data_IF_016542379667
#
_entry.id   IF_016542379667
#
_cell.length_a   1.000
_cell.length_b   1.000
_cell.length_c   1.000
_cell.angle_alpha   90.00
_cell.angle_beta   90.00
_cell.angle_gamma   90.00
#
_symmetry.space_group_name_H-M   'P 1'
#
loop_
_entity.id
_entity.type
_entity.pdbx_description
1 polymer ?
#
# COMPACT_ATOMS: atom_id res chain seq x y z
N UNK A 1 12.08 -53.08 0.88
CA UNK A 1 11.29 -52.24 -0.12
C UNK A 1 12.29 -51.14 -0.98
N UNK A 2 12.39 -51.00 -1.63
CA UNK A 2 13.05 -49.91 -2.66
C UNK A 2 12.53 -50.21 -3.46
N UNK A 3 11.52 -48.83 -4.00
CA UNK A 3 10.75 -49.08 -5.41
C UNK A 3 11.48 -47.65 -6.09
N UNK A 4 12.77 -48.30 -7.36
CA UNK A 4 13.18 -47.20 -8.57
C UNK A 4 12.47 -47.35 -9.44
N UNK A 5 11.71 -46.22 -10.06
CA UNK A 5 10.98 -46.22 -11.38
C UNK A 5 11.34 -45.66 -11.95
N UNK A 6 11.58 -46.95 -13.11
CA UNK A 6 12.33 -46.98 -14.43
C UNK A 6 11.17 -45.89 -15.65
N UNK A 7 11.80 -45.05 -16.45
CA UNK A 7 10.69 -44.67 -17.52
C UNK A 7 11.79 -44.66 -18.65
N UNK A 8 10.78 -45.85 -19.75
CA UNK A 8 11.38 -46.03 -20.75
C UNK A 8 10.95 -44.95 -22.04
N UNK A 9 11.83 -44.65 -22.85
CA UNK A 9 11.63 -43.34 -23.82
C UNK A 9 11.14 -44.40 -25.02
N UNK A 10 10.09 -43.92 -25.70
CA UNK A 10 10.27 -44.48 -26.90
C UNK A 10 9.87 -43.54 -28.15
N UNK A 11 10.14 -43.76 -29.56
CA UNK A 11 10.59 -42.70 -30.00
C UNK A 11 8.84 -42.77 -31.06
N UNK A 12 8.22 -41.81 -31.51
CA UNK A 12 7.31 -41.59 -32.76
C UNK A 12 7.61 -40.91 -33.68
N UNK A 13 8.30 -41.08 -35.18
CA UNK A 13 7.80 -39.82 -36.04
C UNK A 13 6.86 -39.85 -37.05
N UNK A 14 6.41 -38.82 -37.52
CA UNK A 14 6.19 -38.90 -38.73
C UNK A 14 5.04 -37.70 -39.16
N UNK A 15 5.39 -36.86 -40.37
CA UNK A 15 5.16 -36.17 -41.33
C UNK A 15 3.56 -35.88 -41.54
N UNK A 16 2.56 -34.43 -41.28
CA UNK A 16 2.18 -34.32 -42.68
C UNK A 16 1.51 -32.70 -42.83
N UNK A 17 1.75 -31.70 -43.26
CA UNK A 17 1.13 -30.47 -43.93
C UNK A 17 0.17 -29.84 -43.68
N UNK A 18 0.23 -28.53 -43.67
CA UNK A 18 -0.52 -27.24 -44.03
C UNK A 18 -2.13 -26.99 -44.18
N UNK A 19 -2.75 -26.04 -44.24
CA UNK A 19 -2.31 -24.78 -44.82
C UNK A 19 -2.05 -23.23 -43.74
N UNK A 20 -1.72 -22.31 -44.31
CA UNK A 20 -1.41 -21.08 -43.91
C UNK A 20 -2.71 -20.23 -43.69
N UNK A 21 -3.24 -19.54 -42.56
CA UNK A 21 -4.09 -18.66 -42.74
C UNK A 21 -3.09 -17.01 -41.65
N UNK A 22 -3.21 -16.53 -42.35
CA UNK A 22 -2.39 -14.86 -42.18
C UNK A 22 -3.56 -14.56 -41.02
N UNK A 23 -3.50 -14.83 -39.98
CA UNK A 23 -3.61 -13.83 -38.58
C UNK A 23 -2.85 -12.67 -38.51
N UNK A 24 -3.41 -11.51 -38.92
CA UNK A 24 -2.64 -9.75 -37.98
C UNK A 24 -2.92 -10.33 -36.81
N UNK A 25 -1.31 -10.49 -36.18
CA UNK A 25 -1.05 -11.07 -34.80
C UNK A 25 -1.11 -8.97 -34.38
N UNK A 26 -2.53 -9.07 -33.51
CA UNK A 26 -2.48 -8.09 -32.82
C UNK A 26 -1.49 -8.16 -31.44
N UNK A 27 -0.20 -6.97 -31.35
CA UNK A 27 0.65 -7.32 -30.09
C UNK A 27 -0.52 -7.19 -28.97
N UNK A 28 -0.62 -8.29 -28.33
CA UNK A 28 -0.98 -8.28 -26.91
C UNK A 28 -0.20 -7.45 -26.08
N UNK A 29 -1.25 -6.37 -24.86
CA UNK A 29 -0.80 -5.82 -24.43
C UNK A 29 -0.49 -6.77 -22.81
N UNK A 30 1.56 -6.69 -22.59
CA UNK A 30 1.73 -7.10 -21.58
C UNK A 30 1.85 -6.55 -20.70
N UNK A 31 1.64 -7.15 -19.19
CA UNK A 31 1.75 -6.56 -18.18
C UNK A 31 2.92 -5.72 -17.48
N UNK A 32 2.20 -4.30 -17.27
CA UNK A 32 3.21 -3.04 -17.54
C UNK A 32 4.66 -3.42 -17.47
N UNK A 33 5.14 -2.83 -18.07
CA UNK A 33 6.56 -3.26 -18.38
C UNK A 33 7.55 -1.99 -17.19
N UNK A 34 8.00 -2.17 -16.85
CA UNK A 34 8.93 -1.05 -16.00
C UNK A 34 8.82 0.36 -16.54
N UNK A 35 9.17 0.10 -18.14
CA UNK A 35 9.18 1.50 -19.06
C UNK A 35 8.27 2.09 -18.84
N UNK A 36 6.42 1.56 -19.21
CA UNK A 36 5.32 1.72 -19.48
C UNK A 36 5.09 2.42 -18.06
N UNK A 37 5.28 2.29 -17.03
CA UNK A 37 5.38 2.87 -15.22
C UNK A 37 6.02 4.12 -15.37
N UNK A 38 7.37 3.67 -16.11
CA UNK A 38 8.23 5.34 -16.09
C UNK A 38 7.15 6.47 -17.06
N UNK A 39 7.26 5.58 -18.76
CA UNK A 39 6.14 6.62 -19.49
C UNK A 39 5.39 7.36 -18.52
N UNK A 40 4.34 6.68 -17.69
CA UNK A 40 3.15 7.14 -17.24
C UNK A 40 3.48 8.12 -16.41
N UNK A 41 4.86 8.29 -15.88
CA UNK A 41 5.80 8.81 -14.19
C UNK A 41 6.02 10.28 -15.04
N UNK A 42 6.99 9.81 -16.49
CA UNK A 42 7.25 10.99 -17.19
C UNK A 42 6.81 12.31 -18.05
N UNK A 43 5.27 11.21 -18.56
CA UNK A 43 4.06 12.24 -18.66
C UNK A 43 3.39 13.14 -17.95
N UNK A 44 3.20 12.34 -16.78
CA UNK A 44 3.24 13.14 -15.47
C UNK A 44 4.16 14.06 -15.13
N UNK A 45 5.42 13.48 -14.48
CA UNK A 45 6.18 14.90 -14.40
C UNK A 45 6.24 15.91 -15.45
N UNK A 46 6.19 15.66 -16.90
CA UNK A 46 6.13 16.64 -17.84
C UNK A 46 4.95 17.55 -17.48
N UNK A 47 3.50 17.52 -17.23
CA UNK A 47 2.60 17.66 -17.01
C UNK A 47 2.81 18.93 -15.92
N UNK A 48 3.29 18.17 -14.45
CA UNK A 48 3.69 18.76 -13.00
C UNK A 48 4.50 20.39 -13.89
N UNK A 49 5.73 19.35 -14.33
CA UNK A 49 6.64 20.66 -14.78
C UNK A 49 6.27 21.56 -15.65
N UNK A 50 5.27 21.58 -16.53
CA UNK A 50 4.65 22.88 -17.26
C UNK A 50 3.51 23.28 -16.91
N UNK A 51 3.08 23.07 -15.27
CA UNK A 51 1.91 24.06 -14.33
C UNK A 51 2.91 24.14 -13.14
N UNK A 52 4.03 23.82 -12.37
CA UNK A 52 4.71 24.20 -11.85
C UNK A 52 5.97 25.46 -11.75
N UNK A 53 5.70 26.63 -11.60
CA UNK A 53 7.26 27.71 -10.84
C UNK A 53 8.29 26.52 -10.64
N UNK A 54 9.17 26.73 -10.98
CA UNK A 54 10.74 25.88 -10.64
C UNK A 54 11.04 25.48 -9.48
N UNK A 55 10.55 24.55 -8.73
CA UNK A 55 10.63 24.10 -7.08
C UNK A 55 12.04 23.35 -7.54
N UNK A 56 13.14 24.17 -6.87
CA UNK A 56 14.52 23.17 -6.96
C UNK A 56 14.44 21.62 -5.76
N UNK A 57 14.92 20.88 -6.37
CA UNK A 57 14.77 19.24 -5.80
C UNK A 57 16.30 18.96 -5.82
N UNK A 58 17.07 19.28 -4.96
CA UNK A 58 18.29 18.75 -4.92
C UNK A 58 18.43 17.13 -5.17
N UNK A 59 19.32 16.84 -5.91
CA UNK A 59 20.07 15.75 -6.14
C UNK A 59 20.84 14.88 -4.91
N UNK A 60 20.32 13.28 -4.56
CA UNK A 60 20.48 13.22 -3.75
C UNK A 60 21.96 11.82 -4.27
N UNK A 61 23.10 12.03 -3.80
CA UNK A 61 24.45 11.65 -4.34
C UNK A 61 24.18 9.96 -4.74
N UNK A 62 25.31 9.37 -5.35
CA UNK A 62 25.95 7.81 -5.46
C UNK A 62 26.06 6.94 -4.18
N UNK A 63 25.26 5.84 -4.36
CA UNK A 63 25.65 4.83 -3.21
C UNK A 63 26.61 3.56 -3.72
N UNK A 64 27.82 3.34 -2.88
CA UNK A 64 28.62 2.27 -3.16
C UNK A 64 27.62 0.79 -2.84
N UNK A 65 28.69 -0.54 -3.12
CA UNK A 65 27.50 -1.43 -3.58
C UNK A 65 27.83 -2.05 -2.08
N UNK A 66 26.35 -2.96 -1.89
CA UNK A 66 26.24 -3.39 -0.28
C UNK A 66 26.62 -5.28 -0.27
N UNK A 67 26.65 -5.05 1.32
CA UNK A 67 27.00 -6.76 1.76
C UNK A 67 25.61 -7.00 2.67
N UNK A 68 25.13 -8.58 2.16
CA UNK A 68 23.60 -9.06 2.38
C UNK A 68 23.55 -9.89 3.33
N UNK A 69 22.81 -9.36 4.22
CA UNK A 69 22.69 -10.63 5.51
C UNK A 69 21.03 -10.82 5.42
N UNK A 70 20.81 -11.81 5.38
CA UNK A 70 19.33 -12.79 4.86
C UNK A 70 18.71 -12.92 6.25
N UNK A 71 17.58 -12.64 6.83
CA UNK A 71 16.84 -12.69 7.54
C UNK A 71 15.06 -12.98 6.99
N UNK A 72 14.44 -14.19 6.92
CA UNK A 72 13.21 -14.42 6.13
C UNK A 72 12.07 -13.53 7.33
N UNK A 73 11.83 -12.82 6.35
CA UNK A 73 10.24 -11.84 7.05
C UNK A 73 9.52 -13.05 7.22
N UNK A 74 9.44 -13.62 6.32
CA UNK A 74 8.14 -15.16 6.38
C UNK A 74 7.79 -15.68 8.20
N UNK A 75 8.84 -16.19 8.90
CA UNK A 75 8.52 -17.20 9.84
C UNK A 75 7.96 -16.03 10.96
N UNK A 76 8.62 -14.85 11.05
CA UNK A 76 8.06 -13.82 11.91
C UNK A 76 6.46 -13.67 11.46
N UNK A 77 6.27 -13.33 10.26
CA UNK A 77 4.38 -13.11 9.74
C UNK A 77 4.13 -14.10 9.84
N UNK A 78 4.22 -15.70 9.81
CA UNK A 78 3.66 -16.90 10.26
C UNK A 78 3.25 -16.83 11.54
N UNK A 79 4.04 -16.38 12.53
CA UNK A 79 4.40 -16.63 14.30
C UNK A 79 2.92 -15.70 14.75
N UNK A 80 3.32 -14.06 13.93
CA UNK A 80 2.06 -13.13 14.17
C UNK A 80 1.07 -13.13 13.98
N UNK A 81 0.58 -14.29 12.16
CA UNK A 81 -0.33 -14.53 11.91
C UNK A 81 -1.19 -16.06 13.15
N UNK A 82 -0.47 -17.05 13.67
CA UNK A 82 -1.01 -17.65 13.84
C UNK A 82 -1.24 -17.31 15.65
N UNK A 83 -0.52 -16.36 16.53
CA UNK A 83 -0.82 -15.43 17.51
C UNK A 83 -2.34 -14.71 17.51
N UNK A 84 -2.66 -14.00 16.48
CA UNK A 84 -3.88 -13.06 15.84
C UNK A 84 -4.64 -14.25 15.48
N UNK A 85 -4.82 -15.07 14.49
CA UNK A 85 -5.89 -16.12 14.86
C UNK A 85 -6.16 -16.82 15.84
N UNK A 86 -5.28 -17.16 16.77
CA UNK A 86 -5.78 -18.04 18.18
C UNK A 86 -6.48 -16.70 19.00
N UNK A 87 -6.66 -15.82 18.74
CA UNK A 87 -6.99 -14.13 19.73
C UNK A 87 -8.02 -14.38 19.01
N UNK A 88 -8.31 -13.63 17.84
CA UNK A 88 -9.41 -13.19 17.11
C UNK A 88 -10.57 -14.38 16.21
N UNK A 89 -11.05 -15.52 17.28
CA UNK A 89 -12.03 -16.40 16.12
C UNK A 89 -12.54 -15.68 15.51
N UNK A 90 -13.07 -14.55 15.21
CA UNK A 90 -14.04 -13.82 14.77
C UNK A 90 -13.15 -13.47 12.98
N UNK A 91 -12.08 -13.30 12.83
CA UNK A 91 -11.28 -12.61 11.46
C UNK A 91 -11.03 -13.77 10.60
N UNK A 92 -11.60 -13.64 9.23
CA UNK A 92 -11.76 -14.12 8.16
C UNK A 92 -10.17 -14.70 8.07
N UNK A 93 -9.54 -15.76 7.80
CA UNK A 93 -8.18 -16.22 7.77
C UNK A 93 -7.49 -15.65 6.61
N UNK A 94 -8.24 -15.01 5.21
CA UNK A 94 -7.84 -14.87 4.28
C UNK A 94 -7.68 -13.30 4.57
N UNK A 95 -8.48 -12.67 5.31
CA UNK A 95 -8.33 -11.08 5.39
C UNK A 95 -7.16 -11.04 6.54
N UNK A 96 -6.64 -11.99 6.91
CA UNK A 96 -5.86 -12.25 8.02
C UNK A 96 -4.09 -12.24 7.41
N UNK A 97 -4.68 -13.50 6.09
CA UNK A 97 -3.28 -13.68 5.59
C UNK A 97 -2.97 -12.38 4.68
N UNK A 98 -3.87 -11.36 3.95
CA UNK A 98 -3.51 -10.66 2.80
C UNK A 98 -3.13 -9.37 3.88
N UNK A 99 -3.41 -9.14 5.03
CA UNK A 99 -2.69 -8.65 5.51
C UNK A 99 -1.54 -8.61 6.30
N UNK A 100 -1.24 -9.91 6.40
CA UNK A 100 0.12 -10.25 7.75
C UNK A 100 1.15 -10.47 6.00
N UNK A 101 0.47 -11.34 5.21
CA UNK A 101 1.35 -11.50 3.63
C UNK A 101 1.38 -10.44 3.11
N UNK A 102 0.59 -9.34 3.53
CA UNK A 102 0.82 -8.03 1.90
C UNK A 102 1.33 -6.90 3.12
N UNK A 103 1.51 -7.17 4.33
CA UNK A 103 2.92 -6.57 5.11
C UNK A 103 3.75 -7.04 5.02
N UNK A 104 4.17 -9.11 4.39
CA UNK A 104 5.64 -9.58 4.65
C UNK A 104 5.21 -10.89 3.49
N UNK A 105 5.33 -10.35 2.42
CA UNK A 105 5.50 -11.70 1.02
C UNK A 105 4.99 -12.92 1.32
N UNK A 106 3.84 -12.70 -0.11
CA UNK A 106 3.04 -14.09 -0.40
C UNK A 106 4.31 -14.17 -0.92
N UNK A 107 4.32 -15.59 -1.99
CA UNK A 107 5.33 -15.72 -3.37
C UNK A 107 4.80 -14.69 -3.81
N UNK A 108 5.50 -14.28 -4.74
CA UNK A 108 5.33 -12.97 -5.85
C UNK A 108 4.25 -13.16 -6.52
N UNK A 109 3.11 -12.47 -6.93
CA UNK A 109 1.89 -13.30 -7.54
C UNK A 109 2.95 -13.16 -8.72
N UNK A 110 2.69 -14.15 -9.60
CA UNK A 110 3.18 -14.65 -10.72
C UNK A 110 2.06 -13.77 -11.57
N UNK A 111 2.23 -12.78 -11.77
CA UNK A 111 1.18 -11.82 -13.24
C UNK A 111 0.99 -12.83 -14.15
N UNK A 112 0.27 -13.06 -14.87
CA UNK A 112 -0.38 -14.08 -15.71
C UNK A 112 0.53 -13.78 -17.00
N UNK A 113 1.54 -14.44 -17.09
CA UNK A 113 2.44 -13.39 -18.90
C UNK A 113 1.47 -13.87 -20.06
N UNK A 114 0.00 -14.40 -20.06
CA UNK A 114 -0.37 -14.52 -21.00
C UNK A 114 -1.81 -13.98 -20.43
N UNK A 115 -2.60 -12.96 -20.99
CA UNK A 115 -3.97 -12.29 -20.87
C UNK A 115 -4.55 -12.86 -21.91
N UNK A 116 -5.40 -13.70 -21.35
CA UNK A 116 -6.38 -14.17 -21.61
C UNK A 116 -7.74 -12.41 -22.60
N UNK A 117 -7.31 -12.24 -23.86
CA UNK A 117 -8.20 -11.23 -24.05
C UNK A 117 -9.13 -11.51 -24.64
N UNK A 118 -9.84 -12.32 -24.94
CA UNK A 118 -11.19 -12.93 -24.92
C UNK A 118 -12.10 -13.46 -23.86
N UNK A 119 -12.19 -12.59 -22.47
CA UNK A 119 -12.58 -12.41 -21.55
C UNK A 119 -13.66 -11.58 -22.14
N UNK A 120 -14.90 -12.30 -22.53
CA UNK A 120 -15.97 -11.59 -22.88
C UNK A 120 -16.08 -9.99 -21.97
N UNK A 121 -16.88 -9.12 -22.70
CA UNK A 121 -17.10 -7.21 -22.52
C UNK A 121 -18.42 -8.31 -21.43
N UNK A 122 -18.98 -9.33 -21.24
CA UNK A 122 -20.26 -9.83 -20.90
C UNK A 122 -19.46 -9.53 -19.03
N UNK A 123 -20.90 -9.11 -18.59
CA UNK A 123 -21.31 -9.28 -17.28
C UNK A 123 -19.93 -8.05 -16.53
N UNK A 124 -20.30 -6.94 -16.77
CA UNK A 124 -20.43 -5.73 -15.69
C UNK A 124 -21.15 -6.42 -14.51
N UNK A 125 -20.19 -6.74 -13.58
CA UNK A 125 -21.17 -7.60 -12.46
C UNK A 125 -22.16 -7.02 -12.01
N UNK A 126 -23.19 -7.91 -11.15
CA UNK A 126 -23.97 -7.46 -10.55
C UNK A 126 -24.09 -6.15 -9.28
N UNK A 127 -24.76 -5.46 -9.42
CA UNK A 127 -24.98 -4.57 -8.34
C UNK A 127 -24.23 -5.05 -6.93
N UNK A 128 -25.09 -5.97 -6.78
CA UNK A 128 -25.04 -6.99 -5.72
C UNK A 128 -23.29 -6.68 -4.98
N UNK A 129 -22.50 -7.85 -6.73
CA UNK A 129 -21.05 -8.47 -5.98
C UNK A 129 -20.67 -6.90 -6.21
N UNK A 130 -20.70 -5.59 -7.05
CA UNK A 130 -19.70 -4.96 -6.67
C UNK A 130 -19.84 -4.11 -5.12
N UNK A 131 -20.67 -3.93 -4.72
CA UNK A 131 -21.33 -3.69 -3.05
C UNK A 131 -20.41 -4.41 -2.72
N UNK A 132 -20.73 -6.04 -2.75
CA UNK A 132 -19.54 -6.37 -1.57
C UNK A 132 -18.16 -6.07 -2.26
N UNK A 133 -17.76 -5.99 -3.16
CA UNK A 133 -16.59 -5.77 -3.61
C UNK A 133 -16.51 -4.48 -2.76
N UNK A 134 -16.90 -3.25 -2.99
CA UNK A 134 -16.76 -2.54 -2.65
C UNK A 134 -16.57 -2.37 -0.84
N UNK A 135 -17.64 -2.64 -0.45
CA UNK A 135 -17.60 -3.13 1.35
C UNK A 135 -16.41 -3.86 1.70
N UNK A 136 -15.53 -4.54 1.06
CA UNK A 136 -14.37 -5.27 1.25
C UNK A 136 -13.23 -4.76 1.46
N UNK A 137 -12.88 -3.65 0.69
CA UNK A 137 -12.32 -2.48 0.35
C UNK A 137 -12.90 -1.60 1.38
N UNK A 138 -13.80 -1.14 1.87
CA UNK A 138 -14.10 -0.01 2.99
C UNK A 138 -13.67 -0.61 4.19
N UNK A 139 -14.23 -1.92 4.89
CA UNK A 139 -14.14 -2.34 6.08
C UNK A 139 -12.80 -3.05 5.93
N UNK A 140 -11.69 -3.26 4.90
CA UNK A 140 -10.69 -3.92 4.91
C UNK A 140 -9.49 -2.39 5.02
N UNK A 141 -8.66 -2.44 4.24
CA UNK A 141 -7.05 -1.57 4.12
C UNK A 141 -7.52 -0.04 4.30
N UNK A 142 -9.09 0.63 3.42
CA UNK A 142 -9.62 2.02 3.75
C UNK A 142 -9.84 2.11 5.53
N UNK A 143 -10.14 1.14 6.01
CA UNK A 143 -10.69 1.52 7.43
C UNK A 143 -9.23 2.08 8.13
N UNK A 144 -8.34 1.40 7.40
CA UNK A 144 -6.72 1.81 8.21
C UNK A 144 -5.87 3.58 7.55
N UNK A 145 -6.29 3.36 6.25
CA UNK A 145 -5.85 4.39 5.30
C UNK A 145 -6.22 5.48 5.58
N UNK A 146 -8.18 5.66 5.45
CA UNK A 146 -9.65 6.90 5.35
C UNK A 146 -8.65 7.35 4.17
N UNK A 147 -8.52 6.31 3.18
CA UNK A 147 -8.38 7.49 1.43
C UNK A 147 -9.37 7.66 0.88
N UNK A 148 -10.53 6.65 1.11
CA UNK A 148 -12.23 6.68 0.62
C UNK A 148 -13.06 6.95 2.12
N UNK A 149 -14.04 7.92 1.66
CA UNK A 149 -14.98 8.24 2.19
C UNK A 149 -16.17 7.18 1.86
N UNK A 150 -16.77 6.70 2.84
CA UNK A 150 -17.83 5.19 2.31
C UNK A 150 -18.82 5.76 1.82
N UNK A 151 -19.32 6.71 1.94
CA UNK A 151 -20.27 7.18 1.70
C UNK A 151 -20.43 7.42 0.59
N UNK A 152 -19.26 8.42 0.25
CA UNK A 152 -18.94 8.89 -1.40
C UNK A 152 -18.77 7.38 -2.58
N UNK A 153 -18.52 6.23 -1.93
CA UNK A 153 -17.71 5.69 -2.70
C UNK A 153 -19.29 4.28 -3.49
N UNK A 154 -20.01 3.96 -1.87
CA UNK A 154 -21.27 3.96 -2.11
C UNK A 154 -22.46 4.41 -3.03
N UNK A 155 -22.49 6.23 -3.21
CA UNK A 155 -23.44 6.82 -3.54
C UNK A 155 -22.59 6.70 -5.04
N UNK A 156 -21.08 6.79 -5.26
CA UNK A 156 -20.64 6.44 -6.97
C UNK A 156 -21.09 5.87 -7.26
N UNK A 157 -21.13 4.15 -7.03
CA UNK A 157 -21.69 3.02 -7.12
C UNK A 157 -22.56 3.01 -7.36
N UNK A 158 -23.77 3.68 -6.52
CA UNK A 158 -25.36 3.67 -7.57
C UNK A 158 -25.55 3.70 -8.37
N UNK A 159 -24.53 5.51 -8.94
CA UNK A 159 -25.09 6.30 -10.03
C UNK A 159 -24.51 5.51 -11.00
N UNK A 160 -23.55 4.47 -11.36
CA UNK A 160 -22.87 4.13 -11.79
C UNK A 160 -23.52 2.82 -12.55
N UNK A 161 -24.93 2.65 -11.50
CA UNK A 161 -25.69 1.38 -12.05
C UNK A 161 -26.75 1.67 -12.38
N UNK A 162 -27.30 2.91 -11.48
CA UNK A 162 -28.46 3.87 -12.16
C UNK A 162 -29.29 4.57 -13.26
N UNK A 163 -27.91 4.02 -14.54
CA UNK A 163 -27.61 5.02 -15.64
C UNK A 163 -27.58 6.60 -15.66
N UNK A 164 -27.33 6.75 -14.13
CA UNK A 164 -26.68 8.39 -14.43
C UNK A 164 -25.58 8.50 -14.53
N UNK A 165 -25.78 9.37 -15.61
CA UNK A 165 -24.08 10.09 -15.76
C UNK A 165 -22.73 10.37 -14.83
N UNK A 166 -22.01 9.20 -14.67
CA UNK A 166 -20.35 9.45 -14.25
C UNK A 166 -19.65 10.03 -15.07
N UNK A 167 -18.87 11.00 -14.35
CA UNK A 167 -17.47 11.34 -15.23
C UNK A 167 -16.50 10.70 -15.58
N UNK A 168 -15.76 10.71 -16.40
CA UNK A 168 -14.06 9.49 -16.71
C UNK A 168 -13.74 9.06 -15.64
N UNK A 169 -12.72 10.20 -14.86
CA UNK A 169 -12.98 10.03 -13.63
C UNK A 169 -13.14 9.96 -12.66
N UNK A 170 -14.61 10.20 -12.04
CA UNK A 170 -15.29 9.03 -11.38
C UNK A 170 -15.69 7.65 -11.86
N UNK A 171 -15.46 7.27 -12.94
CA UNK A 171 -15.22 5.56 -13.23
C UNK A 171 -13.90 5.27 -13.35
N UNK A 172 -13.17 5.86 -13.37
CA UNK A 172 -11.30 5.63 -13.22
C UNK A 172 -11.24 5.03 -11.41
N UNK A 173 -11.80 5.95 -10.84
CA UNK A 173 -11.59 6.05 -9.01
C UNK A 173 -12.64 5.11 -8.68
N UNK A 174 -13.96 5.05 -9.21
CA UNK A 174 -14.75 3.53 -9.23
C UNK A 174 -14.02 2.68 -9.35
N UNK A 175 -13.87 1.76 -10.78
CA UNK A 175 -12.54 0.95 -11.19
C UNK A 175 -11.69 0.54 -10.55
N UNK A 176 -10.34 1.54 -9.96
CA UNK A 176 -9.46 1.41 -9.07
C UNK A 176 -10.29 0.65 -7.65
N UNK A 177 -11.46 1.21 -7.15
CA UNK A 177 -12.01 0.62 -6.13
C UNK A 177 -12.72 -0.96 -5.99
N UNK A 178 -13.11 -1.27 -6.94
CA UNK A 178 -14.39 -2.32 -7.06
C UNK A 178 -12.45 -3.87 -7.61
N UNK A 179 -11.19 -2.57 -8.20
CA UNK A 179 -10.35 -3.55 -8.62
C UNK A 179 -9.47 -4.12 -7.36
N UNK A 180 -9.26 -3.34 -6.47
CA UNK A 180 -8.33 -3.80 -4.79
C UNK A 180 -9.85 -4.43 -4.25
N UNK A 181 -10.73 -4.17 -3.88
CA UNK A 181 -12.18 -5.01 -3.22
C UNK A 181 -12.27 -6.06 -3.68
N UNK A 182 -12.57 -6.61 -4.76
CA UNK A 182 -12.58 -8.27 -5.93
C UNK A 182 -10.99 -8.60 -5.26
N UNK A 183 -9.67 -8.28 -5.16
CA UNK A 183 -8.75 -8.90 -4.81
C UNK A 183 -8.69 -9.21 -3.23
N UNK A 184 -9.60 -8.05 -2.50
CA UNK A 184 -9.68 -8.80 -1.24
C UNK A 184 -10.94 -9.97 -0.36
N UNK A 185 -11.54 -9.73 -1.88
CA UNK A 185 -13.07 -10.91 -1.33
C UNK A 185 -12.26 -12.36 -1.70
N UNK A 186 -13.04 -13.32 -0.78
CA UNK A 186 -12.37 -14.29 -0.73
C UNK A 186 -12.87 -15.51 -1.96
N UNK A 187 -13.85 -14.85 -2.70
CA UNK A 187 -14.49 -15.64 -3.73
C UNK A 187 -14.49 -15.46 -4.94
N UNK A 188 -13.39 -14.15 -5.12
CA UNK A 188 -13.22 -13.64 -6.79
C UNK A 188 -12.08 -14.50 -7.10
N UNK A 189 -12.65 -14.45 -8.80
CA UNK A 189 -11.62 -15.27 -9.29
C UNK A 189 -10.53 -14.44 -9.64
N UNK A 190 -8.88 -14.64 -9.79
CA UNK A 190 -7.63 -13.64 -9.83
C UNK A 190 -8.12 -12.65 -11.15
N UNK A 191 -8.34 -13.39 -12.20
CA UNK A 191 -8.29 -12.63 -13.63
C UNK A 191 -9.09 -11.49 -13.63
N UNK A 192 -10.41 -11.55 -12.38
CA UNK A 192 -11.47 -10.62 -12.69
C UNK A 192 -10.62 -9.44 -12.25
N UNK A 193 -10.01 -9.06 -10.61
CA UNK A 193 -9.72 -7.90 -10.03
C UNK A 193 -8.34 -7.67 -11.42
N UNK A 194 -7.99 -8.35 -11.95
CA UNK A 194 -6.65 -8.18 -12.88
C UNK A 194 -7.17 -7.51 -13.98
N UNK A 195 -8.43 -7.42 -14.37
CA UNK A 195 -9.00 -7.03 -15.57
C UNK A 195 -9.44 -5.58 -15.47
N UNK A 196 -10.26 -5.67 -14.07
CA UNK A 196 -10.56 -3.88 -13.64
C UNK A 196 -9.66 -3.75 -13.26
N UNK A 197 -8.25 -3.61 -12.56
CA UNK A 197 -6.90 -3.25 -12.81
C UNK A 197 -6.72 -2.34 -13.79
N UNK A 198 -6.32 -3.24 -14.86
CA UNK A 198 -5.71 -3.05 -16.35
C UNK A 198 -6.91 -1.48 -16.54
N UNK A 199 -8.08 -1.81 -16.62
CA UNK A 199 -8.95 -1.12 -17.09
C UNK A 199 -8.94 0.26 -16.19
N UNK A 200 -8.66 0.46 -15.07
CA UNK A 200 -8.46 1.50 -14.26
C UNK A 200 -7.13 2.21 -14.60
N UNK A 201 -6.26 1.57 -15.12
CA UNK A 201 -5.45 1.51 -15.54
C UNK A 201 -5.17 2.61 -16.57
N UNK A 202 -5.76 2.30 -17.58
CA UNK A 202 -6.38 2.18 -18.93
C UNK A 202 -7.45 3.74 -18.87
N UNK A 203 -7.78 3.85 -18.05
CA UNK A 203 -8.65 5.17 -17.65
C UNK A 203 -7.92 5.82 -17.63
N UNK A 204 -6.94 5.82 -16.51
CA UNK A 204 -6.30 7.38 -15.89
C UNK A 204 -5.63 7.19 -16.73
N UNK A 205 -4.43 6.47 -18.00
CA UNK A 205 -3.80 7.13 -18.94
C UNK A 205 -5.07 7.94 -19.85
N UNK A 206 -5.81 8.04 -19.79
CA UNK A 206 -6.70 8.80 -20.75
C UNK A 206 -7.07 10.12 -20.40
N UNK A 207 -7.43 9.78 -19.15
CA UNK A 207 -8.27 10.94 -18.33
C UNK A 207 -7.33 11.68 -17.65
N UNK A 208 -6.01 11.88 -17.39
CA UNK A 208 -4.60 11.69 -17.00
C UNK A 208 -4.61 13.54 -17.74
N UNK A 209 -4.69 13.83 -18.77
CA UNK A 209 -4.63 14.82 -19.97
C UNK A 209 -5.89 15.45 -20.48
N UNK A 210 -7.37 15.15 -20.01
CA UNK A 210 -8.38 15.97 -20.10
C UNK A 210 -9.08 16.82 -18.72
N UNK A 211 -8.37 16.35 -17.65
CA UNK A 211 -8.92 17.39 -16.37
C UNK A 211 -8.42 18.84 -16.45
N UNK A 212 -8.68 19.44 -15.50
CA UNK A 212 -8.10 21.10 -14.95
C UNK A 212 -7.04 20.61 -13.78
N UNK A 213 -7.80 20.12 -12.91
CA UNK A 213 -7.23 19.71 -11.82
C UNK A 213 -6.89 18.36 -11.35
N UNK A 214 -5.98 18.12 -10.86
CA UNK A 214 -4.80 16.84 -11.00
C UNK A 214 -5.06 16.32 -9.52
N UNK A 215 -5.62 17.23 -8.51
CA UNK A 215 -5.98 16.35 -7.25
C UNK A 215 -6.59 14.46 -7.11
N UNK A 216 -7.24 14.38 -7.84
CA UNK A 216 -7.81 12.85 -8.22
C UNK A 216 -6.89 12.04 -8.52
N UNK A 217 -5.70 12.16 -9.03
CA UNK A 217 -4.69 11.21 -9.53
C UNK A 217 -4.10 11.23 -8.05
N UNK A 218 -3.67 11.72 -7.20
CA UNK A 218 -3.46 11.22 -5.87
C UNK A 218 -4.18 9.96 -5.62
N UNK A 219 -5.59 10.38 -5.60
CA UNK A 219 -6.33 9.40 -4.76
C UNK A 219 -6.35 8.01 -6.12
N UNK A 220 -6.08 8.16 -7.16
CA UNK A 220 -5.93 7.19 -8.17
C UNK A 220 -4.43 6.53 -8.39
N UNK A 221 -3.74 6.75 -7.90
CA UNK A 221 -2.53 6.30 -7.87
C UNK A 221 -2.09 6.05 -6.28
N UNK A 222 -2.58 6.01 -5.37
CA UNK A 222 -3.05 5.49 -3.69
C UNK A 222 -3.53 4.31 -3.72
N UNK A 223 -4.79 4.24 -4.87
CA UNK A 223 -5.14 3.44 -4.50
C UNK A 223 -4.29 1.83 -5.92
N UNK A 224 -3.52 2.52 -6.86
CA UNK A 224 -3.09 1.62 -7.80
C UNK A 224 -1.57 0.89 -6.69
N UNK A 225 -1.34 2.26 -5.97
CA UNK A 225 -0.41 1.89 -5.12
C UNK A 225 -0.84 0.29 -3.89
N UNK A 226 -1.53 0.67 -3.26
CA UNK A 226 -2.38 0.18 -2.63
C UNK A 226 -2.78 -1.54 -3.55
N UNK A 227 -3.19 -1.33 -4.80
CA UNK A 227 -3.15 -2.54 -5.68
C UNK A 227 -2.16 -3.38 -5.94
N UNK A 228 -0.85 -2.18 -5.86
CA UNK A 228 0.82 -3.30 -6.36
C UNK A 228 1.69 -3.35 -5.12
N UNK A 229 1.14 -2.77 -3.86
CA UNK A 229 2.09 -3.11 -2.45
C UNK A 229 3.14 -4.29 -2.37
N UNK A 230 2.25 -5.69 -2.63
CA UNK A 230 2.56 -6.83 -2.10
C UNK A 230 3.46 -7.40 -3.73
N UNK A 231 2.77 -6.88 -5.01
CA UNK A 231 3.54 -7.74 -5.98
C UNK A 231 4.28 -7.12 -6.66
N UNK A 232 4.06 -5.51 -6.87
CA UNK A 232 5.75 -4.74 -7.40
C UNK A 232 5.54 -3.45 -6.17
N UNK A 233 6.62 -3.55 -4.92
CA UNK A 233 6.50 -2.63 -4.00
C UNK A 233 7.37 -1.72 -4.33
N UNK A 234 8.29 -1.61 -5.68
CA UNK A 234 9.39 -0.79 -5.97
C UNK A 234 8.32 0.03 -7.05
N UNK A 235 7.42 -0.38 -7.61
CA UNK A 235 6.63 0.67 -8.90
C UNK A 235 5.88 1.04 -7.38
N UNK A 236 5.00 1.25 -6.72
CA UNK A 236 4.16 1.36 -5.79
C UNK A 236 5.39 2.05 -5.01
N UNK A 237 6.46 2.52 -4.89
CA UNK A 237 7.15 3.99 -4.32
C UNK A 237 7.19 5.21 -5.41
N UNK A 238 7.26 4.69 -6.84
CA UNK A 238 7.47 5.45 -7.42
C UNK A 238 6.01 5.85 -7.84
N UNK A 239 4.74 5.21 -7.60
CA UNK A 239 3.55 6.03 -7.29
C UNK A 239 2.94 6.47 -6.43
N UNK A 240 3.41 6.72 -5.19
CA UNK A 240 3.48 7.41 -4.02
C UNK A 240 4.81 8.65 -3.97
N UNK A 241 6.20 8.40 -4.69
CA UNK A 241 6.64 9.20 -4.80
C UNK A 241 6.08 10.83 -5.89
N UNK A 242 5.28 10.22 -7.26
CA UNK A 242 4.93 11.36 -7.74
C UNK A 242 3.06 11.43 -6.90
N UNK A 243 2.58 10.89 -6.12
CA UNK A 243 1.64 11.54 -5.52
C UNK A 243 2.08 12.26 -4.46
N UNK A 244 3.08 12.46 -3.78
CA UNK A 244 3.73 13.41 -2.87
C UNK A 244 4.05 14.78 -3.73
N UNK A 245 4.82 14.26 -4.83
CA UNK A 245 5.37 15.52 -5.43
C UNK A 245 4.03 16.65 -5.92
N UNK A 246 2.68 15.72 -6.95
CA UNK A 246 1.45 16.62 -6.99
C UNK A 246 0.71 17.54 -6.16
N UNK A 247 0.31 16.33 -4.99
CA UNK A 247 0.42 16.92 -3.47
C UNK A 247 1.00 18.27 -2.69
N UNK A 248 2.20 18.38 -2.78
CA UNK A 248 3.24 19.28 -2.76
C UNK A 248 2.70 20.59 -3.33
N UNK A 249 2.69 20.32 -5.06
CA UNK A 249 2.28 21.41 -5.52
C UNK A 249 0.82 21.88 -5.33
N UNK A 250 0.03 21.22 -5.20
CA UNK A 250 -1.26 21.80 -4.86
C UNK A 250 -1.13 22.39 -3.32
N UNK A 251 -0.48 22.35 -2.29
CA UNK A 251 0.00 22.70 -1.10
C UNK A 251 -0.52 21.73 0.27
N UNK A 252 -0.91 20.93 -0.54
CA UNK A 252 -1.91 20.04 0.78
C UNK A 252 -0.91 19.09 1.78
N UNK A 253 0.18 19.52 1.84
CA UNK A 253 0.95 19.00 2.69
C UNK A 253 0.97 20.79 4.19
N UNK A 254 0.90 21.68 3.89
CA UNK A 254 1.00 22.68 4.25
C UNK A 254 -0.23 22.79 5.31
N UNK A 255 -0.98 22.24 5.62
CA UNK A 255 -2.26 22.02 6.62
C UNK A 255 -2.68 23.88 7.17
N UNK A 256 -3.03 24.33 6.32
CA UNK A 256 -3.62 25.95 6.57
C UNK A 256 -4.71 25.82 7.53
N UNK A 257 -4.83 26.17 9.02
CA UNK A 257 -5.91 26.70 9.45
C UNK A 257 -6.69 27.41 9.22
N UNK A 258 -6.23 28.64 8.36
CA UNK A 258 -6.69 30.23 7.91
C UNK A 258 -8.02 29.50 6.60
N UNK A 259 -8.88 29.41 7.08
CA UNK A 259 -10.19 28.73 6.89
C UNK A 259 -10.95 30.14 5.87
N UNK A 260 -10.64 30.98 5.08
CA UNK A 260 -11.00 31.62 4.60
C UNK A 260 -11.33 31.23 2.80
N UNK A 261 -10.77 29.86 2.62
CA UNK A 261 -10.54 29.25 1.00
C UNK A 261 -10.86 27.95 0.66
N UNK A 262 -11.89 27.24 1.75
CA UNK A 262 -12.02 25.68 1.41
C UNK A 262 -13.01 25.32 2.63
N UNK A 263 -14.32 25.06 1.80
CA UNK A 263 -15.10 23.44 2.73
C UNK A 263 -14.47 22.50 3.21
N UNK A 264 -14.87 22.74 4.32
CA UNK A 264 -14.43 22.12 5.59
C UNK A 264 -14.30 20.65 5.51
N UNK A 265 -15.36 20.19 4.74
CA UNK A 265 -15.24 18.76 3.93
C UNK A 265 -14.13 18.47 3.34
N UNK A 266 -14.23 19.16 2.17
CA UNK A 266 -12.93 19.42 1.36
C UNK A 266 -11.66 19.47 1.93
N UNK A 267 -11.28 20.02 2.54
CA UNK A 267 -10.24 20.30 3.51
C UNK A 267 -9.93 18.94 4.58
N UNK A 268 -10.86 18.60 5.01
CA UNK A 268 -10.74 17.33 5.83
C UNK A 268 -10.26 15.78 4.70
N UNK A 269 -10.85 16.28 3.99
CA UNK A 269 -10.41 15.12 3.12
C UNK A 269 -9.44 14.94 2.03
N UNK A 270 -8.89 16.24 1.84
CA UNK A 270 -7.18 16.42 1.61
C UNK A 270 -6.51 16.11 2.70
N UNK A 271 -6.63 16.49 3.96
CA UNK A 271 -5.68 15.96 5.14
C UNK A 271 -5.90 14.71 4.97
N UNK A 272 -6.98 13.94 4.77
CA UNK A 272 -7.24 12.68 4.93
C UNK A 272 -5.94 11.57 3.74
N UNK A 273 -6.12 12.40 2.56
CA UNK A 273 -5.33 12.35 1.67
C UNK A 273 -3.88 12.25 1.72
N UNK A 274 -3.53 13.08 2.17
CA UNK A 274 -1.50 13.31 2.87
C UNK A 274 -1.56 12.57 3.95
N UNK A 275 -2.30 12.10 5.04
CA UNK A 275 -2.08 11.53 6.42
C UNK A 275 -2.29 9.72 5.16
N UNK A 276 -2.78 9.48 4.24
CA UNK A 276 -2.98 8.31 3.35
C UNK A 276 -1.24 7.86 2.50
N UNK A 277 -0.79 9.13 2.33
CA UNK A 277 0.25 9.40 1.09
C UNK A 277 1.36 9.08 2.28
N UNK A 278 1.39 9.66 3.01
CA UNK A 278 2.43 9.16 4.54
C UNK A 278 2.08 8.20 4.85
N UNK A 279 1.25 7.30 5.63
CA UNK A 279 1.43 5.81 5.58
C UNK A 279 1.55 4.97 4.74
N UNK A 280 1.22 4.97 3.12
CA UNK A 280 1.44 4.37 1.99
C UNK A 280 3.25 4.30 1.90
N UNK A 281 4.12 5.93 2.39
CA UNK A 281 5.35 5.97 1.97
C UNK A 281 6.31 5.14 2.97
N UNK A 282 5.77 5.01 4.45
CA UNK A 282 6.85 4.45 5.72
C UNK A 282 6.49 2.88 5.03
N UNK A 283 5.32 2.18 4.82
CA UNK A 283 4.84 0.90 5.16
C UNK A 283 5.97 0.29 3.44
N UNK A 284 5.98 1.36 2.31
CA UNK A 284 6.08 0.98 1.44
C UNK A 284 7.75 0.89 1.33
N UNK A 285 8.24 1.50 2.02
CA UNK A 285 9.55 1.75 2.10
C UNK A 285 10.20 0.64 3.15
N UNK A 286 9.46 0.53 4.28
CA UNK A 286 10.13 -1.00 5.07
C UNK A 286 9.74 -1.96 4.05
N UNK A 287 8.60 -2.55 3.23
CA UNK A 287 8.70 -3.34 2.32
C UNK A 287 9.58 -3.66 1.18
N UNK A 288 10.09 -2.61 1.03
CA UNK A 288 11.33 -2.49 -0.09
C UNK A 288 12.70 -2.75 0.85
N UNK A 289 12.70 -2.75 2.61
CA UNK A 289 14.30 -2.23 3.04
C UNK A 289 14.86 -0.81 2.49
N UNK A 290 14.18 0.31 2.17
CA UNK A 290 15.19 1.62 2.18
C UNK A 290 13.94 2.65 3.18
N UNK A 291 14.68 4.20 3.38
CA UNK A 291 14.30 5.28 3.73
C UNK A 291 12.52 5.84 2.94
N UNK A 292 12.16 6.11 4.10
CA UNK A 292 10.82 6.96 3.73
C UNK A 292 11.33 8.21 2.28
N UNK A 293 10.59 8.43 1.68
CA UNK A 293 10.49 9.39 0.16
C UNK A 293 10.25 10.89 1.58
N UNK A 294 9.02 10.84 2.51
CA UNK A 294 8.66 11.75 3.26
C UNK A 294 9.33 11.69 4.13
N UNK A 295 10.08 13.25 4.78
CA UNK A 295 10.20 13.44 6.51
C UNK A 295 10.73 14.13 7.06
N UNK A 296 10.42 15.20 8.06
CA UNK A 296 10.32 16.13 9.00
C UNK A 296 10.67 17.47 7.99
N UNK A 297 12.08 17.21 7.07
CA UNK A 297 12.66 18.01 6.44
C UNK A 297 11.46 18.48 4.55
N UNK A 298 11.37 17.18 4.29
CA UNK A 298 10.69 18.14 3.22
C UNK A 298 9.33 17.81 2.91
N UNK A 299 8.63 17.97 3.94
CA UNK A 299 6.95 18.38 4.63
C UNK A 299 6.90 19.50 4.89
N UNK A 300 5.79 20.53 5.34
CA UNK A 300 5.73 21.54 6.38
C UNK A 300 4.50 21.09 6.78
N UNK A 301 3.84 19.90 7.06
CA UNK A 301 3.24 19.58 7.98
C UNK A 301 3.21 19.17 9.33
N UNK A 302 2.18 20.50 9.81
CA UNK A 302 1.71 20.31 11.26
C UNK A 302 2.09 19.21 12.41
N UNK A 303 1.12 18.25 11.40
CA UNK A 303 1.13 17.03 12.66
C UNK A 303 2.11 15.98 12.31
N UNK A 304 2.85 16.41 11.84
CA UNK A 304 4.78 15.53 11.43
C UNK A 304 5.53 16.09 12.25
N UNK A 305 5.37 17.46 12.49
CA UNK A 305 5.71 18.59 13.88
C UNK A 305 5.73 18.31 15.13
N UNK A 306 3.97 18.21 15.39
CA UNK A 306 3.42 18.26 16.44
C UNK A 306 3.89 16.97 16.94
N UNK A 307 3.66 15.57 16.57
CA UNK A 307 4.27 14.27 16.85
C UNK A 307 5.52 14.16 17.18
N UNK A 308 6.14 15.24 16.93
CA UNK A 308 7.70 14.89 17.29
C UNK A 308 7.99 15.80 18.50
N UNK A 309 7.06 16.67 19.17
CA UNK A 309 6.59 17.29 20.47
C UNK A 309 5.92 16.70 21.45
N UNK A 310 5.53 15.38 21.52
CA UNK A 310 4.51 14.55 21.70
C UNK A 310 3.06 14.69 22.79
N UNK A 311 2.85 15.72 21.59
CA UNK A 311 1.27 16.82 22.32
C UNK A 311 0.11 16.40 21.55
N UNK A 312 0.05 15.27 21.24
CA UNK A 312 -1.13 15.16 20.26
C UNK A 312 -1.84 13.66 20.63
N UNK A 313 -3.21 14.18 21.11
CA UNK A 313 -4.47 13.57 21.41
C UNK A 313 -4.75 12.45 20.52
N UNK A 314 -4.79 11.02 21.16
CA UNK A 314 -5.68 9.99 20.66
C UNK A 314 -6.68 10.50 19.54
N UNK A 315 -7.32 9.87 18.75
CA UNK A 315 -8.07 10.20 17.98
C UNK A 315 -9.24 8.68 17.81
N UNK A 316 -10.56 8.81 17.69
CA UNK A 316 -11.53 8.05 17.60
C UNK A 316 -11.18 7.16 16.26
N UNK A 317 -10.65 7.89 15.06
CA UNK A 317 -10.78 7.14 13.87
C UNK A 317 -9.30 6.24 14.05
N UNK A 318 -9.86 5.11 13.49
CA UNK A 318 -8.27 4.18 13.09
C UNK A 318 -7.41 4.78 11.98
N UNK A 319 -8.09 5.55 11.22
CA UNK A 319 -7.17 5.82 9.55
C UNK A 319 -6.13 6.81 10.70
N UNK A 320 -6.53 7.51 11.88
CA UNK A 320 -5.94 8.62 12.04
C UNK A 320 -4.76 8.10 13.20
N UNK A 321 -5.13 7.53 14.21
CA UNK A 321 -4.35 6.66 14.98
C UNK A 321 -2.79 5.60 14.27
N UNK A 322 -3.41 5.49 12.72
CA UNK A 322 -2.58 4.29 12.17
C UNK A 322 -1.69 5.44 11.28
N UNK A 323 -2.02 6.79 10.81
CA UNK A 323 -1.18 7.70 10.50
C UNK A 323 -0.10 7.96 11.71
N UNK A 324 -0.78 7.97 12.60
CA UNK A 324 0.08 8.52 13.99
C UNK A 324 1.24 7.54 13.92
N UNK A 325 1.09 6.35 13.97
CA UNK A 325 2.33 5.15 14.41
C UNK A 325 2.98 5.11 12.67
N UNK A 326 2.32 5.49 11.88
CA UNK A 326 3.49 5.53 10.99
C UNK A 326 4.51 6.77 10.95
N UNK A 327 4.19 7.74 11.86
CA UNK A 327 4.80 8.51 11.88
C UNK A 327 6.09 8.51 12.85
N UNK A 328 6.15 7.63 14.24
CA UNK A 328 6.36 6.96 14.62
C UNK A 328 7.54 6.36 14.36
N UNK A 329 6.91 5.23 13.27
CA UNK A 329 7.68 4.10 12.85
C UNK A 329 8.78 5.15 11.97
N UNK A 330 8.29 5.77 11.03
CA UNK A 330 9.06 6.34 10.27
C UNK A 330 10.13 7.39 10.76
N UNK A 331 10.06 7.97 11.21
CA UNK A 331 10.93 8.58 12.24
C UNK A 331 11.83 7.57 12.80
N UNK A 332 11.81 6.41 13.67
CA UNK A 332 12.41 5.29 14.01
C UNK A 332 13.56 4.84 13.27
N UNK A 333 12.73 4.41 11.88
CA UNK A 333 13.70 3.95 10.59
C UNK A 333 14.34 4.99 10.23
N UNK A 334 14.37 6.40 9.65
CA UNK A 334 15.06 7.22 9.67
C UNK A 334 16.09 7.32 10.54
N UNK A 335 16.23 7.74 12.11
CA UNK A 335 16.88 7.19 12.78
C UNK A 335 18.24 6.82 12.65
N UNK A 336 17.63 5.23 13.03
CA UNK A 336 18.45 4.03 12.64
C UNK A 336 18.77 3.91 11.26
N UNK A 337 18.59 4.68 10.20
CA UNK A 337 19.41 4.30 9.14
C UNK A 337 20.14 5.29 8.63
N UNK A 338 20.19 6.35 9.41
CA UNK A 338 21.11 7.64 9.17
C UNK A 338 22.22 7.90 10.05
N UNK A 339 22.33 7.01 11.08
CA UNK A 339 23.26 7.06 12.54
C UNK A 339 23.66 6.14 12.24
N UNK A 340 24.91 5.68 12.00
CA UNK A 340 25.97 4.80 11.60
C UNK A 340 26.29 4.30 13.09
N UNK A 341 25.87 4.42 14.40
CA UNK A 341 25.98 3.82 15.42
C UNK A 341 25.07 4.48 16.46
N UNK A 342 23.78 3.05 16.00
CA UNK A 342 22.90 3.41 17.17
C UNK A 342 23.09 3.04 18.34
N UNK A 343 22.85 4.30 19.10
CA UNK A 343 22.73 5.07 20.48
C UNK A 343 21.66 3.86 21.19
N UNK A 344 21.99 3.16 22.53
CA UNK A 344 20.66 2.38 22.83
C UNK A 344 19.69 3.71 23.24
N UNK A 345 19.94 4.96 23.92
CA UNK A 345 18.91 5.86 24.33
C UNK A 345 18.39 6.04 23.24
N UNK A 346 18.82 6.13 22.03
CA UNK A 346 17.43 6.53 20.61
C UNK A 346 16.83 5.46 20.75
N UNK A 347 16.91 3.72 20.73
CA UNK A 347 15.87 3.31 20.42
C UNK A 347 14.99 3.24 21.52
N UNK A 348 15.66 3.31 22.73
CA UNK A 348 14.70 3.08 24.09
C UNK A 348 13.52 4.44 24.00
N UNK A 349 14.15 5.47 23.33
CA UNK A 349 13.19 6.40 22.98
C UNK A 349 12.32 5.93 22.15
N UNK A 350 12.61 5.17 20.96
CA UNK A 350 11.47 5.18 19.69
C UNK A 350 10.26 4.29 20.77
N UNK A 351 11.01 2.97 21.05
CA UNK A 351 10.23 1.59 22.12
C UNK A 351 9.26 2.77 23.16
N UNK A 352 9.80 3.52 23.67
CA UNK A 352 8.90 4.50 24.78
C UNK A 352 7.79 5.13 23.73
N UNK A 353 7.64 5.85 22.87
CA UNK A 353 7.20 6.67 21.90
C UNK A 353 5.72 5.06 21.18
N UNK A 354 6.26 4.18 20.90
CA UNK A 354 5.42 2.99 20.17
C UNK A 354 4.24 2.73 21.64
N UNK A 355 5.00 2.60 22.92
CA UNK A 355 4.41 2.30 24.20
C UNK A 355 3.38 3.56 24.41
N UNK A 356 3.73 4.72 24.79
CA UNK A 356 3.09 5.76 24.52
C UNK A 356 1.70 6.05 23.74
N UNK A 357 2.08 5.56 22.36
CA UNK A 357 0.64 5.19 21.26
C UNK A 357 -0.01 4.57 21.74
N UNK A 358 0.09 2.96 22.03
CA UNK A 358 -0.51 2.38 22.37
C UNK A 358 -1.47 2.33 22.89
N UNK A 359 -1.03 2.91 24.27
CA UNK A 359 -1.24 3.32 25.61
C UNK A 359 -2.64 4.33 25.73
N UNK A 360 -1.81 5.07 24.49
CA UNK A 360 -2.91 6.15 24.24
C UNK A 360 -4.58 5.81 23.35
N UNK A 361 -4.03 4.66 22.86
CA UNK A 361 -5.25 4.40 21.99
C UNK A 361 -6.77 4.54 22.74
N UNK A 362 -7.89 4.80 22.15
CA UNK A 362 -9.26 4.56 22.70
C UNK A 362 -9.14 3.22 23.42
N UNK A 363 -10.55 3.15 24.11
CA UNK A 363 -10.71 1.96 25.19
C UNK A 363 -10.75 0.68 24.10
N UNK A 364 -11.55 1.00 23.13
CA UNK A 364 -12.31 0.38 22.14
C UNK A 364 -11.01 -0.44 21.10
N UNK A 365 -9.89 0.23 21.06
CA UNK A 365 -8.83 0.17 19.99
C UNK A 365 -7.63 -0.50 20.93
N UNK A 366 -7.50 -0.16 22.63
CA UNK A 366 -6.19 -0.60 23.03
C UNK A 366 -6.15 -2.27 23.12
N UNK A 367 -4.42 -1.83 23.06
CA UNK A 367 -3.56 -2.83 21.86
C UNK A 367 -3.01 -3.10 23.72
N UNK A 368 -2.92 -2.53 24.43
CA UNK A 368 -2.21 -3.14 26.23
C UNK A 368 -3.70 -2.49 27.09
N UNK A 369 -3.92 -4.10 27.61
CA UNK A 369 -4.95 -3.63 28.98
C UNK A 369 -6.16 -4.86 28.41
N UNK A 370 -6.48 -5.08 30.22
CA UNK A 370 -7.57 -5.88 30.12
C UNK A 370 -8.39 -5.47 29.98
N UNK A 371 -9.72 -5.97 28.89
CA UNK A 371 -10.36 -5.83 28.03
C UNK A 371 -11.70 -6.56 28.81
N UNK A 372 -12.23 -5.89 29.35
CA UNK A 372 -13.66 -6.48 29.73
C UNK A 372 -14.52 -6.30 28.80
N UNK A 373 -14.90 -7.42 28.22
CA UNK A 373 -15.66 -7.82 26.98
C UNK A 373 -17.08 -7.03 27.54
N UNK A 374 -17.36 -5.97 27.10
CA UNK A 374 -17.83 -4.85 26.61
C UNK A 374 -18.86 -5.01 24.83
N UNK A 375 -19.38 -6.46 24.86
CA UNK A 375 -20.36 -6.53 23.30
C UNK A 375 -19.39 -6.58 22.29
N UNK A 376 -20.20 -7.58 21.16
CA UNK A 376 -19.07 -7.30 20.18
C UNK A 376 -19.70 -6.62 18.90
N UNK A 377 -18.62 -5.42 19.08
CA UNK A 377 -19.19 -4.34 17.90
C UNK A 377 -18.04 -4.91 16.93
N UNK A 378 -18.37 -6.04 15.88
CA UNK A 378 -17.27 -6.17 14.98
C UNK A 378 -16.17 -5.53 14.55
N UNK A 379 -16.56 -3.97 14.21
CA UNK A 379 -15.95 -3.43 13.62
C UNK A 379 -14.78 -2.60 14.82
N UNK A 380 -14.76 -2.81 16.29
CA UNK A 380 -14.05 -2.63 17.42
C UNK A 380 -13.20 -3.85 17.40
N UNK A 381 -13.85 -5.09 17.64
CA UNK A 381 -13.01 -6.22 17.34
C UNK A 381 -11.62 -5.63 16.10
N UNK A 382 -12.10 -5.43 15.06
CA UNK A 382 -11.39 -5.54 13.94
C UNK A 382 -10.66 -4.74 13.56
N UNK A 383 -10.82 -2.91 14.43
CA UNK A 383 -10.19 -2.28 14.04
C UNK A 383 -8.64 -2.11 15.51
N UNK A 384 -9.42 -3.29 16.23
CA UNK A 384 -8.45 -3.41 17.21
C UNK A 384 -7.09 -3.98 17.09
N UNK A 385 -7.77 -5.67 16.40
CA UNK A 385 -6.92 -6.58 15.84
C UNK A 385 -5.91 -6.21 14.72
N UNK A 386 -6.26 -4.65 13.80
CA UNK A 386 -5.43 -3.82 12.98
C UNK A 386 -4.31 -2.92 13.53
N UNK A 387 -4.63 -2.37 14.69
CA UNK A 387 -3.98 -1.51 15.89
C UNK A 387 -2.58 -2.47 16.30
N UNK A 388 -2.97 -3.76 16.85
CA UNK A 388 -2.44 -4.47 17.45
C UNK A 388 -1.35 -5.02 16.67
N UNK A 389 -1.71 -5.75 15.30
CA UNK A 389 -0.78 -6.22 14.17
C UNK A 389 0.64 -4.62 13.71
N UNK A 390 -0.43 -3.51 13.44
CA UNK A 390 0.86 -2.81 13.34
C UNK A 390 1.36 -2.65 14.41
N UNK A 391 0.88 -2.32 15.61
CA UNK A 391 1.98 -2.04 16.86
C UNK A 391 3.36 -3.57 16.89
N UNK A 392 2.81 -4.69 16.78
CA UNK A 392 3.84 -5.61 16.62
C UNK A 392 4.85 -5.70 15.34
N UNK A 393 4.21 -4.85 14.29
CA UNK A 393 5.29 -4.59 13.17
C UNK A 393 6.05 -3.57 13.12
N UNK A 394 5.84 -2.98 13.83
CA UNK A 394 6.73 -1.44 13.93
C UNK A 394 7.19 -1.62 14.96
N UNK A 395 7.21 -2.29 16.10
CA UNK A 395 7.95 -2.68 17.29
C UNK A 395 9.49 -3.36 16.78
N UNK A 396 8.99 -4.81 15.89
CA UNK A 396 9.63 -5.66 14.88
C UNK A 396 10.85 -4.99 14.19
N UNK A 397 10.27 -3.95 13.32
CA UNK A 397 11.28 -3.19 12.81
C UNK A 397 12.26 -1.99 13.51
N UNK A 398 11.59 -1.83 14.54
CA UNK A 398 12.09 -0.91 15.31
C UNK A 398 13.48 -1.75 16.15
N UNK A 399 13.17 -3.11 16.74
CA UNK A 399 13.92 -3.48 17.40
C UNK A 399 15.28 -5.04 16.43
N UNK A 400 14.91 -5.19 15.32
CA UNK A 400 15.36 -6.39 14.77
C UNK A 400 16.87 -5.38 13.94
N UNK A 401 17.32 -3.96 13.96
CA UNK A 401 18.41 -3.64 14.13
C UNK A 401 19.61 -3.69 14.55
N UNK A 402 18.62 -3.29 15.91
CA UNK A 402 20.28 -3.29 16.64
C UNK A 402 20.11 -5.12 17.70
N UNK A 403 19.08 -5.96 17.26
CA UNK A 403 19.53 -7.53 17.50
C UNK A 403 20.01 -7.67 16.50
N UNK A 404 20.11 -7.46 15.22
CA UNK A 404 20.95 -8.25 14.10
C UNK A 404 22.62 -7.69 14.69
N UNK A 405 22.65 -6.24 15.04
CA UNK A 405 23.72 -5.51 15.31
C UNK A 405 24.54 -5.97 16.55
N UNK A 406 23.80 -6.45 17.51
CA UNK A 406 24.49 -7.70 18.82
C UNK A 406 24.89 -8.88 18.48
N UNK A 407 24.08 -9.32 17.24
CA UNK A 407 24.77 -10.65 17.15
C UNK A 407 25.73 -11.12 16.41
N UNK A 408 25.82 -9.74 15.10
CA UNK A 408 26.97 -9.85 14.40
C UNK A 408 28.67 -9.59 14.92
N UNK A 409 28.36 -9.12 16.18
CA UNK A 409 29.54 -8.81 17.07
C UNK A 409 30.83 -8.04 16.51
N UNK A 410 30.30 -7.54 15.21
CA UNK A 410 30.75 -6.25 14.92
C UNK A 410 30.56 -5.32 15.32
N UNK A 411 31.27 -3.88 15.59
CA UNK A 411 31.32 -2.72 15.87
C UNK A 411 30.33 -1.91 14.92
N UNK A 412 30.38 -2.24 13.62
CA UNK A 412 29.73 -1.86 12.16
C UNK A 412 28.75 -2.46 12.14
N UNK A 413 27.63 -1.50 11.87
CA UNK A 413 26.36 -1.76 11.27
C UNK A 413 26.67 -2.22 9.92
N UNK A 414 26.28 -3.37 9.41
CA UNK A 414 26.02 -3.80 7.55
C UNK A 414 25.68 -2.53 7.01
N UNK A 415 26.29 -1.80 6.58
CA UNK A 415 25.92 -0.51 5.76
C UNK A 415 25.03 -1.38 4.65
N UNK A 416 23.40 -0.98 4.80
CA UNK A 416 22.76 -2.07 3.68
C UNK A 416 22.12 -3.10 4.54
N UNK A 417 21.48 -3.19 5.38
CA UNK A 417 20.62 -3.81 5.62
C UNK A 417 18.88 -3.81 4.42
N UNK A 418 19.85 -4.29 3.05
CA UNK A 418 18.88 -4.95 2.36
C UNK A 418 17.85 -5.92 2.25
N UNK A 419 16.79 -5.82 3.11
CA UNK A 419 15.68 -7.03 3.26
C UNK A 419 15.73 -7.59 1.41
N UNK A 420 16.84 -8.43 1.43
CA UNK A 420 16.64 -9.11 -0.04
C UNK A 420 15.03 -9.59 -0.11
N UNK A 421 14.04 -9.27 -0.64
CA UNK A 421 13.29 -9.92 -0.84
C UNK A 421 13.46 -10.84 -2.45
N UNK A 422 13.97 -11.60 -2.04
CA UNK A 422 14.62 -12.82 -3.84
C UNK A 422 12.91 -12.25 -4.30
N UNK A 423 13.32 -11.76 -5.77
CA UNK A 423 12.40 -11.97 -7.11
C UNK A 423 11.91 -13.67 -7.43
#
# INVERSE_FOLDING_TARGET
MVRSLVIIVRPANSNASTPTSQLQRTKASLPMSQSQSQELVERLTRRISRRAAPVQISPQSDMTRPVVVSARPQHLVNVLAQHLAHRTRQMPQKVLKELIIGVYSGPPLRLPTALHHDAPNEAMHTKERATSWIQSLLHGPNNLIGLLDARESLELLDRFYSADSITPVEECILTYQLALGARLADDTPEWVHYSLYDRARAQLERCIDSEEDDTWVIQAMLLSCMYLMNARPKIGRILIGTAIRIAQQHQIDLAFPDSSIQDKREYDRLRMIWRSIYYLDIWNSILIGCLPQLSATTTQDPFLRDMENDTVVPNQSLAHNTAMLAVITGKALSDIYTVNKMEPKMFEKHVQSLKNWAKSLPIDMQVIGNRETHGPQLLATVSSGYAELLYYASNMFITLPPLQYSLSGTHDLPMGLHFAALT
#
